data_IF_752402389331
#
_entry.id   IF_752402389331
#
_cell.length_a   1.000
_cell.length_b   1.000
_cell.length_c   1.000
_cell.angle_alpha   90.00
_cell.angle_beta   90.00
_cell.angle_gamma   90.00
#
_symmetry.space_group_name_H-M   'P 1'
#
loop_
_entity.id
_entity.type
_entity.pdbx_description
1 polymer ?
#
# COMPACT_ATOMS: atom_id res chain seq x y z
N UNK A 1 -13.60 20.99 -11.65
CA UNK A 1 -12.69 21.05 -10.19
C UNK A 1 -12.09 22.07 -10.53
N UNK A 2 -11.71 23.30 -9.59
CA UNK A 2 -10.68 23.86 -10.44
C UNK A 2 -9.12 23.15 -9.77
N UNK A 3 -8.03 23.44 -10.51
CA UNK A 3 -6.58 23.08 -10.01
C UNK A 3 -5.36 24.07 -9.82
N UNK A 4 -5.24 24.52 -8.80
CA UNK A 4 -5.12 25.81 -8.10
C UNK A 4 -3.26 25.84 -8.31
N UNK A 5 -2.69 24.20 -7.50
CA UNK A 5 -1.19 24.38 -7.93
C UNK A 5 -0.92 24.47 -9.71
N UNK A 6 -1.91 23.53 -10.21
CA UNK A 6 -1.52 23.48 -11.81
C UNK A 6 -1.32 25.02 -12.44
N UNK A 7 -2.41 25.73 -12.09
CA UNK A 7 -2.85 27.21 -12.41
C UNK A 7 -1.81 28.02 -12.03
N UNK A 8 -1.36 28.26 -10.82
CA UNK A 8 -0.30 28.85 -9.99
C UNK A 8 1.36 28.39 -10.92
N UNK A 9 1.17 27.19 -10.85
CA UNK A 9 2.89 26.64 -11.89
C UNK A 9 3.05 27.43 -13.26
N UNK A 10 1.69 27.17 -13.69
CA UNK A 10 1.57 27.59 -15.20
C UNK A 10 1.21 29.02 -15.75
N UNK A 11 1.12 29.83 -14.46
CA UNK A 11 1.46 31.39 -14.88
C UNK A 11 2.26 31.78 -14.13
N UNK A 12 3.25 30.95 -13.56
CA UNK A 12 4.91 31.14 -12.78
C UNK A 12 5.91 30.54 -14.32
N UNK A 13 5.68 29.69 -15.08
CA UNK A 13 6.16 29.38 -15.77
C UNK A 13 6.16 30.35 -17.63
N UNK A 14 5.00 31.19 -17.50
CA UNK A 14 4.67 31.91 -18.37
C UNK A 14 4.89 33.55 -18.29
N UNK A 15 5.28 33.61 -16.86
CA UNK A 15 5.20 35.32 -16.44
C UNK A 15 7.18 35.36 -16.63
N UNK A 16 7.89 34.49 -17.57
CA UNK A 16 9.38 34.67 -17.98
C UNK A 16 9.90 34.96 -16.85
N UNK A 17 9.87 34.93 -15.26
CA UNK A 17 10.70 35.35 -14.02
C UNK A 17 11.48 34.87 -13.91
N UNK A 18 13.38 35.23 -13.86
CA UNK A 18 13.96 35.09 -13.85
C UNK A 18 14.59 33.86 -12.17
N UNK A 19 14.86 32.96 -12.52
CA UNK A 19 15.19 32.20 -11.44
C UNK A 19 16.14 31.66 -10.76
N UNK A 20 16.05 32.78 -9.76
CA UNK A 20 17.39 32.74 -8.97
C UNK A 20 17.10 31.77 -7.52
N UNK A 21 16.17 31.08 -7.69
CA UNK A 21 15.99 30.52 -6.62
C UNK A 21 16.06 28.77 -7.09
N UNK A 22 16.13 27.36 -6.26
CA UNK A 22 15.88 26.24 -6.36
C UNK A 22 14.78 26.03 -7.11
N UNK A 23 14.55 24.72 -8.20
CA UNK A 23 15.47 23.99 -8.28
C UNK A 23 17.18 24.54 -9.28
N UNK A 24 18.00 23.24 -8.91
CA UNK A 24 18.82 23.88 -10.04
C UNK A 24 18.99 24.22 -11.43
N UNK A 25 18.41 23.32 -12.38
CA UNK A 25 18.24 23.30 -13.78
C UNK A 25 17.31 24.99 -14.05
N UNK A 26 16.75 25.39 -13.04
CA UNK A 26 16.39 26.86 -13.58
C UNK A 26 15.37 27.13 -14.57
N UNK A 27 14.56 25.59 -14.80
CA UNK A 27 13.25 25.50 -15.63
C UNK A 27 14.14 25.23 -17.06
N UNK A 28 15.50 25.27 -17.39
CA UNK A 28 16.08 24.57 -18.15
C UNK A 28 15.87 23.49 -18.68
N UNK A 29 15.44 22.82 -20.11
CA UNK A 29 14.74 21.63 -20.08
C UNK A 29 16.50 20.25 -20.34
N UNK A 30 16.12 19.96 -19.19
CA UNK A 30 17.56 18.43 -19.49
C UNK A 30 16.12 16.70 -19.54
N UNK A 31 15.24 16.83 -19.19
CA UNK A 31 14.64 15.70 -19.50
C UNK A 31 13.00 16.07 -19.75
N UNK A 32 12.65 17.21 -19.82
CA UNK A 32 11.62 17.99 -20.72
C UNK A 32 10.21 18.57 -19.79
N UNK A 33 10.56 18.38 -18.17
CA UNK A 33 9.20 18.51 -17.47
C UNK A 33 10.16 19.64 -16.31
N UNK A 34 10.79 20.53 -16.34
CA UNK A 34 11.77 20.79 -15.55
C UNK A 34 11.13 22.73 -15.50
N UNK A 35 10.49 23.07 -16.60
CA UNK A 35 9.62 24.26 -16.54
C UNK A 35 8.49 24.12 -15.97
N UNK A 36 8.22 23.03 -15.32
CA UNK A 36 6.96 23.24 -14.47
C UNK A 36 7.15 22.54 -13.21
N UNK A 37 8.67 22.34 -12.81
CA UNK A 37 9.26 22.05 -11.70
C UNK A 37 9.64 23.33 -10.67
N UNK A 38 9.03 23.57 -9.69
CA UNK A 38 9.54 24.74 -8.89
C UNK A 38 9.62 24.18 -7.17
N UNK A 39 9.75 25.20 -6.61
CA UNK A 39 9.94 24.88 -5.07
C UNK A 39 9.12 25.67 -4.14
N UNK A 40 8.89 26.03 -2.98
CA UNK A 40 8.60 26.80 -2.12
C UNK A 40 8.46 28.35 -2.01
N UNK A 41 8.06 29.09 -3.60
CA UNK A 41 8.17 30.41 -3.71
C UNK A 41 7.07 30.89 -3.57
N UNK A 42 6.78 32.13 -3.22
CA UNK A 42 5.62 33.30 -3.00
C UNK A 42 4.65 33.22 -3.92
N UNK A 43 3.26 32.45 -3.21
CA UNK A 43 2.00 32.29 -3.67
C UNK A 43 2.30 30.70 -3.76
N UNK A 44 3.50 29.84 -4.13
CA UNK A 44 3.23 28.15 -4.11
C UNK A 44 2.91 27.76 -2.96
N UNK A 45 2.88 28.19 -1.51
CA UNK A 45 2.46 27.43 -0.80
C UNK A 45 3.44 26.23 -0.13
N UNK A 46 3.42 25.71 1.22
CA UNK A 46 4.14 24.97 2.12
C UNK A 46 3.40 23.30 2.39
N UNK A 47 3.79 22.38 1.55
CA UNK A 47 3.07 21.06 2.01
C UNK A 47 2.57 21.00 3.04
N UNK A 48 3.59 20.94 4.00
CA UNK A 48 2.99 20.52 5.88
C UNK A 48 2.63 21.74 6.77
N UNK A 49 2.70 22.68 6.10
CA UNK A 49 1.98 23.66 6.40
C UNK A 49 0.96 24.84 5.62
N UNK A 50 -0.04 24.00 4.91
CA UNK A 50 -0.63 24.83 3.48
C UNK A 50 -1.45 25.46 3.81
N UNK A 51 -1.51 26.50 3.71
CA UNK A 51 -2.58 27.76 3.82
C UNK A 51 -3.24 28.31 2.47
N UNK A 52 -2.50 27.67 1.51
CA UNK A 52 -2.90 28.33 0.27
C UNK A 52 -3.18 27.51 -0.63
N UNK A 53 -2.64 27.65 -2.26
CA UNK A 53 -2.96 26.75 -3.29
C UNK A 53 -2.92 24.87 -2.65
N UNK A 54 -2.13 24.64 -1.78
CA UNK A 54 -1.72 23.34 -1.37
C UNK A 54 -3.19 22.78 -0.76
N UNK A 55 -3.34 23.54 0.18
CA UNK A 55 -4.49 23.24 0.76
C UNK A 55 -5.90 23.70 0.22
N UNK A 56 -6.16 24.46 -1.20
CA UNK A 56 -7.21 24.76 -1.20
C UNK A 56 -7.39 22.96 -2.38
N UNK A 57 -6.26 22.71 -3.11
CA UNK A 57 -5.94 21.27 -3.57
C UNK A 57 -6.40 20.22 -2.86
N UNK A 58 -6.16 20.17 -1.53
CA UNK A 58 -6.14 18.95 -0.35
C UNK A 58 -7.66 19.20 -0.24
N UNK A 59 -8.01 20.54 0.33
CA UNK A 59 -9.68 20.42 0.17
C UNK A 59 -10.88 19.66 -1.12
N UNK A 60 -10.29 20.04 -2.15
CA UNK A 60 -10.52 19.59 -3.13
C UNK A 60 -10.86 17.90 -3.51
N UNK A 61 -9.85 17.32 -3.00
CA UNK A 61 -9.52 15.84 -2.57
C UNK A 61 -10.54 15.00 -1.15
N UNK A 62 -10.81 16.25 -0.59
CA UNK A 62 -11.39 15.86 1.06
C UNK A 62 -12.77 15.65 0.17
N UNK A 63 -13.02 16.57 -0.30
CA UNK A 63 -14.47 16.84 -0.57
C UNK A 63 -14.97 15.29 -1.50
N UNK A 64 -14.02 14.89 -2.49
CA UNK A 64 -13.93 14.12 -3.61
C UNK A 64 -14.22 12.67 -2.65
N UNK A 65 -13.43 12.56 -1.95
CA UNK A 65 -13.41 11.20 -1.15
C UNK A 65 -14.52 11.18 0.58
N UNK A 66 -15.22 12.62 0.63
CA UNK A 66 -15.93 12.69 1.44
C UNK A 66 -15.45 12.15 3.05
N UNK A 67 -14.00 13.16 3.15
CA UNK A 67 -13.22 13.17 4.49
C UNK A 67 -13.29 14.04 5.32
N UNK A 68 -12.78 14.02 6.77
CA UNK A 68 -12.62 15.66 7.14
C UNK A 68 -11.58 16.03 6.43
N UNK A 69 -10.32 15.67 6.55
CA UNK A 69 -8.98 16.03 6.32
C UNK A 69 -8.75 15.01 4.93
N UNK A 70 -7.83 15.39 3.68
CA UNK A 70 -6.95 14.83 2.86
C UNK A 70 -5.86 15.52 3.25
N UNK A 71 -4.39 14.63 3.24
CA UNK A 71 -3.39 15.20 3.10
C UNK A 71 -2.45 14.57 2.05
N UNK A 72 -1.65 15.34 1.29
CA UNK A 72 -0.96 14.58 -0.11
C UNK A 72 0.56 14.23 0.54
N UNK A 73 0.73 13.42 -0.22
CA UNK A 73 2.57 12.59 0.46
C UNK A 73 3.05 12.65 -1.36
N UNK A 74 4.18 13.23 -1.20
CA UNK A 74 5.04 13.08 -2.72
C UNK A 74 5.70 11.93 -2.33
N UNK A 75 5.72 10.76 -1.20
CA UNK A 75 6.96 9.89 -0.81
C UNK A 75 5.83 8.46 -0.62
N UNK A 76 4.95 8.44 -1.56
CA UNK A 76 4.15 7.88 -1.51
C UNK A 76 3.73 7.38 -0.18
N UNK A 77 2.64 6.52 -0.35
CA UNK A 77 1.78 5.73 1.50
C UNK A 77 2.62 5.17 2.35
N UNK A 78 3.95 4.88 2.25
CA UNK A 78 4.86 4.65 2.82
C UNK A 78 5.17 6.09 4.11
N UNK A 79 4.89 7.12 3.42
CA UNK A 79 5.02 8.45 4.48
C UNK A 79 3.68 8.05 4.86
N UNK A 80 2.24 8.27 4.46
CA UNK A 80 1.10 8.14 4.60
C UNK A 80 1.19 7.20 6.36
N UNK A 81 1.32 6.12 5.90
CA UNK A 81 1.43 4.93 7.01
C UNK A 81 2.57 5.35 8.37
N UNK A 82 3.18 5.56 7.87
CA UNK A 82 4.36 6.17 9.37
C UNK A 82 3.03 7.33 9.98
N UNK A 83 2.82 8.01 9.40
CA UNK A 83 2.01 9.08 10.23
C UNK A 83 0.96 8.71 10.03
N UNK A 84 -0.23 7.81 10.16
CA UNK A 84 -0.85 7.13 10.87
C UNK A 84 -0.93 6.17 11.96
N UNK A 85 0.15 5.82 11.76
CA UNK A 85 1.16 4.52 13.33
C UNK A 85 1.29 5.95 14.29
N UNK A 86 2.14 7.03 14.07
CA UNK A 86 2.45 7.88 14.97
C UNK A 86 1.12 8.56 15.48
N UNK A 87 0.32 8.84 15.04
CA UNK A 87 -1.21 9.63 15.11
C UNK A 87 -1.85 8.51 16.10
N UNK A 88 -1.79 7.24 15.35
CA UNK A 88 -2.67 6.52 16.45
C UNK A 88 -2.15 5.92 17.82
N UNK A 89 -0.56 6.18 17.88
CA UNK A 89 -0.03 6.09 19.16
C UNK A 89 -0.21 7.51 20.01
N UNK A 90 0.45 8.86 19.30
CA UNK A 90 -0.18 10.07 20.26
C UNK A 90 -1.51 10.66 20.67
N UNK A 91 -2.48 9.80 19.75
CA UNK A 91 -3.93 10.39 19.88
C UNK A 91 -4.65 8.86 20.57
N UNK A 92 -3.73 8.14 20.79
CA UNK A 92 -4.86 6.48 21.37
C UNK A 92 -4.98 7.22 22.65
N UNK A 93 -6.50 6.87 23.59
CA UNK A 93 -6.69 6.79 25.07
C UNK A 93 -6.57 5.63 25.45
N UNK A 94 -5.77 4.69 24.83
CA UNK A 94 -5.34 3.66 26.08
C UNK A 94 -3.60 3.79 26.37
N UNK A 95 -3.13 3.10 27.60
CA UNK A 95 -1.34 3.30 28.08
C UNK A 95 -0.33 1.87 27.30
N UNK A 96 -1.70 1.40 26.45
CA UNK A 96 -0.85 0.74 25.47
C UNK A 96 0.21 1.08 24.47
N UNK A 97 1.08 0.21 24.17
CA UNK A 97 2.23 0.41 22.85
C UNK A 97 1.98 -0.54 22.26
N UNK A 98 0.74 -1.82 21.95
CA UNK A 98 1.02 -2.33 20.89
C UNK A 98 -0.04 -2.15 20.15
N UNK A 99 0.47 -2.23 18.51
CA UNK A 99 -0.77 -1.99 17.25
C UNK A 99 -1.20 -3.73 17.14
N UNK A 100 -2.65 -3.91 16.93
CA UNK A 100 -2.88 -5.26 16.45
C UNK A 100 -2.76 -4.98 15.07
N UNK A 101 -2.47 -6.02 13.85
CA UNK A 101 -2.44 -5.62 12.68
C UNK A 101 -2.67 -7.06 11.92
N UNK A 102 -3.20 -6.96 10.73
CA UNK A 102 -3.34 -8.69 9.81
C UNK A 102 -2.23 -8.32 9.91
N UNK A 103 -1.57 -10.00 9.40
CA UNK A 103 -0.04 -10.22 9.30
C UNK A 103 0.61 -9.95 8.29
N UNK A 104 -0.31 -9.89 6.92
CA UNK A 104 0.24 -9.27 5.32
C UNK A 104 0.34 -7.79 5.05
N UNK A 105 0.88 -7.25 6.35
CA UNK A 105 1.18 -5.84 6.05
C UNK A 105 2.55 -5.67 5.57
N UNK A 106 2.40 -4.47 4.48
CA UNK A 106 3.63 -3.87 3.99
C UNK A 106 4.56 -3.87 4.77
N UNK A 107 6.03 -3.78 4.15
CA UNK A 107 7.06 -3.69 5.29
C UNK A 107 7.36 -2.18 5.52
N UNK A 108 6.82 -1.80 5.04
CA UNK A 108 6.90 0.05 5.86
C UNK A 108 6.02 0.02 6.99
N UNK A 109 4.88 -1.01 7.17
CA UNK A 109 3.99 -0.83 8.63
C UNK A 109 5.23 -1.02 10.11
N UNK A 110 5.97 -2.59 9.18
CA UNK A 110 7.50 -2.48 10.41
C UNK A 110 8.04 -1.16 10.61
N UNK A 111 8.04 -0.28 9.53
CA UNK A 111 9.22 1.08 10.05
C UNK A 111 8.55 1.81 10.92
N UNK A 112 7.07 1.68 10.02
CA UNK A 112 6.50 2.82 11.10
C UNK A 112 6.26 2.10 12.78
N UNK A 113 6.04 1.13 13.02
CA UNK A 113 5.95 0.84 14.48
C UNK A 113 7.21 0.95 14.96
N UNK A 114 8.49 0.30 14.51
CA UNK A 114 9.78 0.94 15.22
C UNK A 114 9.83 2.32 15.03
N UNK A 115 9.63 2.96 14.42
CA UNK A 115 10.00 4.85 14.48
C UNK A 115 9.24 5.17 15.45
N UNK A 116 7.61 5.06 16.09
CA UNK A 116 6.92 5.24 16.64
C UNK A 116 7.14 5.01 18.01
N UNK A 117 7.77 3.80 18.09
CA UNK A 117 8.04 2.60 19.74
C UNK A 117 6.43 1.80 20.11
N UNK A 118 6.42 1.42 18.93
CA UNK A 118 5.11 0.40 18.56
C UNK A 118 5.51 -0.45 18.64
N UNK A 119 4.52 -1.80 19.62
CA UNK A 119 4.83 -2.73 19.32
C UNK A 119 3.88 -3.93 18.49
N UNK A 120 3.40 -4.90 17.81
CA UNK A 120 3.05 -5.26 17.24
C UNK A 120 2.04 -6.32 18.00
N UNK A 121 1.33 -7.01 17.52
CA UNK A 121 0.37 -8.22 18.06
C UNK A 121 -0.15 -8.63 16.26
N UNK A 122 0.26 -9.53 16.01
CA UNK A 122 -0.69 -10.23 14.92
C UNK A 122 -1.68 -10.86 14.92
N UNK A 123 -2.80 -10.84 14.00
CA UNK A 123 -3.76 -11.72 13.50
C UNK A 123 -3.22 -12.72 12.55
N UNK A 124 -3.35 -13.66 12.23
CA UNK A 124 -3.43 -14.72 11.18
C UNK A 124 -4.25 -15.27 10.54
N UNK A 125 -4.49 -15.73 9.65
CA UNK A 125 -5.26 -16.43 8.49
C UNK A 125 -5.01 -18.14 8.69
N UNK A 126 -5.44 -18.73 9.41
CA UNK A 126 -5.41 -20.26 9.70
C UNK A 126 -5.36 -20.63 7.85
N UNK A 127 -6.58 -20.39 7.51
CA UNK A 127 -6.80 -21.15 6.42
C UNK A 127 -5.88 -20.25 5.33
N UNK A 128 -5.28 -19.44 5.44
CA UNK A 128 -4.46 -18.95 3.78
C UNK A 128 -3.72 -20.14 2.88
N UNK A 129 -4.29 -20.05 1.94
CA UNK A 129 -2.80 -20.73 0.82
C UNK A 129 -1.64 -20.13 0.75
N UNK A 130 -1.82 -18.49 1.12
CA UNK A 130 -0.83 -17.72 0.72
C UNK A 130 -0.48 -16.72 1.93
N UNK A 131 1.00 -16.71 2.27
CA UNK A 131 1.39 -15.18 2.87
C UNK A 131 1.31 -14.23 2.44
N UNK A 132 0.74 -14.12 1.06
CA UNK A 132 0.18 -12.84 0.67
C UNK A 132 -1.19 -12.14 1.09
N UNK A 133 -2.32 -12.99 1.37
CA UNK A 133 -3.14 -12.81 2.24
C UNK A 133 -3.21 -12.90 3.43
N UNK A 134 -4.23 -12.26 4.07
CA UNK A 134 -4.79 -12.43 5.53
C UNK A 134 -6.32 -11.84 5.62
N UNK A 135 -6.76 -12.89 5.75
CA UNK A 135 -8.33 -12.30 5.59
C UNK A 135 -8.59 -12.53 7.33
N UNK A 136 -9.15 -11.11 7.58
CA UNK A 136 -9.28 -11.64 9.32
C UNK A 136 -10.91 -10.99 9.17
N UNK A 137 -11.76 -12.13 9.96
CA UNK A 137 -13.04 -11.99 10.71
C UNK A 137 -13.09 -10.68 11.42
N UNK A 138 -14.13 -10.16 11.81
CA UNK A 138 -14.94 -9.60 12.16
C UNK A 138 -15.13 -10.61 14.22
N UNK A 139 -15.01 -11.91 13.97
CA UNK A 139 -15.23 -12.09 14.76
C UNK A 139 -13.55 -13.17 15.49
N UNK A 140 -12.51 -12.91 14.41
CA UNK A 140 -11.37 -13.10 15.45
C UNK A 140 -10.71 -12.14 15.60
N UNK A 141 -11.19 -10.30 15.57
CA UNK A 141 -10.98 -9.25 15.67
C UNK A 141 -11.48 -9.72 17.31
N UNK A 142 -12.58 -9.53 17.23
CA UNK A 142 -13.25 -9.59 18.54
C UNK A 142 -12.75 -10.50 19.68
N UNK A 143 -12.05 -11.87 18.68
CA UNK A 143 -11.71 -12.86 19.99
C UNK A 143 -10.28 -12.25 20.45
N UNK A 144 -9.59 -11.69 19.13
CA UNK A 144 -8.28 -11.32 20.13
C UNK A 144 -8.10 -9.84 20.96
N UNK A 145 -9.50 -9.34 20.44
CA UNK A 145 -9.52 -8.02 21.43
C UNK A 145 -10.05 -8.84 22.84
N UNK A 146 -10.66 -9.52 22.95
CA UNK A 146 -11.23 -10.15 24.12
C UNK A 146 -10.39 -10.85 25.13
N UNK A 147 -9.14 -11.29 24.42
CA UNK A 147 -8.09 -12.24 25.07
C UNK A 147 -6.92 -11.54 25.13
N UNK A 148 -6.86 -9.73 25.26
CA UNK A 148 -5.86 -9.07 25.31
C UNK A 148 -5.64 -8.29 26.32
N UNK A 149 -4.65 -8.13 27.03
CA UNK A 149 -5.04 -7.50 28.71
C UNK A 149 -5.04 -6.66 28.51
N UNK A 150 -4.27 -5.99 27.78
CA UNK A 150 -4.99 -3.82 27.48
C UNK A 150 -5.08 -4.13 26.00
N UNK A 151 -5.66 -2.96 25.75
CA UNK A 151 -7.10 -2.79 24.38
C UNK A 151 -5.59 -2.33 23.65
N UNK A 152 -5.13 -2.65 22.39
CA UNK A 152 -4.20 -2.26 21.47
C UNK A 152 -4.82 -0.02 20.96
N UNK A 153 -3.61 0.21 20.87
CA UNK A 153 -3.63 1.82 20.08
C UNK A 153 -4.71 1.82 19.24
N UNK A 154 -4.92 0.66 18.18
CA UNK A 154 -5.27 0.58 16.98
C UNK A 154 -5.40 -0.60 16.30
N UNK A 155 -6.32 -1.02 15.68
CA UNK A 155 -6.56 -2.27 14.24
C UNK A 155 -6.06 -1.64 13.10
N UNK A 156 -4.65 -2.17 12.20
CA UNK A 156 -4.30 -2.10 10.84
C UNK A 156 -4.29 -3.25 9.92
N UNK A 157 -5.27 -2.76 8.95
CA UNK A 157 -5.31 -3.83 8.28
C UNK A 157 -4.99 -3.43 6.85
N UNK A 158 -4.50 -4.28 5.75
CA UNK A 158 -4.27 -3.99 4.67
C UNK A 158 -5.64 -4.75 3.57
N UNK A 159 -6.35 -3.65 2.87
CA UNK A 159 -7.29 -4.05 1.98
C UNK A 159 -7.67 -3.18 0.60
N UNK A 160 -7.57 -3.24 -0.12
CA UNK A 160 -7.11 -4.72 -0.58
C UNK A 160 -5.85 -4.66 -0.81
N UNK A 161 -5.63 -6.53 -0.66
CA UNK A 161 -4.50 -7.10 -0.84
C UNK A 161 -3.66 -7.39 -1.89
N UNK A 162 -2.66 -7.71 -1.69
CA UNK A 162 -1.70 -8.00 -3.19
C UNK A 162 -2.63 -8.73 -4.05
N UNK A 163 -3.01 -9.89 -3.50
CA UNK A 163 -3.98 -10.75 -4.54
C UNK A 163 -4.88 -10.38 -4.83
N UNK A 164 -5.54 -8.68 -4.15
CA UNK A 164 -6.90 -8.81 -4.47
C UNK A 164 -8.38 -9.31 -3.72
N UNK A 165 -7.54 -9.80 -2.78
CA UNK A 165 -8.69 -9.74 -1.63
C UNK A 165 -9.43 -8.90 -1.02
N UNK A 166 -10.54 -8.41 -1.03
CA UNK A 166 -11.45 -7.52 -0.17
C UNK A 166 -11.67 -7.55 1.38
N UNK A 167 -11.39 -6.86 2.51
CA UNK A 167 -11.85 -7.21 3.94
C UNK A 167 -13.19 -6.79 3.89
N UNK A 168 -13.77 -7.30 4.82
CA UNK A 168 -14.98 -6.39 4.77
C UNK A 168 -14.99 -5.65 6.40
N UNK A 169 -14.39 -4.07 5.76
CA UNK A 169 -14.18 -3.01 6.44
C UNK A 169 -15.40 -2.62 7.65
N UNK A 170 -16.46 -2.85 6.86
CA UNK A 170 -17.91 -2.34 7.02
C UNK A 170 -18.19 -3.03 8.55
N UNK A 171 -18.13 -4.13 8.65
CA UNK A 171 -18.25 -4.95 9.91
C UNK A 171 -17.10 -4.87 11.07
N UNK A 172 -15.33 -4.92 10.44
CA UNK A 172 -14.67 -4.86 11.38
C UNK A 172 -14.47 -3.28 12.01
N UNK A 173 -14.83 -1.86 11.43
CA UNK A 173 -15.46 -0.97 11.87
C UNK A 173 -16.37 -1.04 12.91
N UNK A 174 -17.63 -1.83 13.10
CA UNK A 174 -18.56 -1.67 13.80
C UNK A 174 -17.89 -2.75 15.26
N UNK A 175 -16.96 -3.60 14.97
CA UNK A 175 -16.00 -4.19 16.04
C UNK A 175 -15.40 -3.25 16.81
N UNK A 176 -14.00 -2.76 15.94
CA UNK A 176 -13.34 -1.17 16.66
C UNK A 176 -14.44 0.12 17.21
N UNK A 177 -15.54 0.15 16.75
CA UNK A 177 -15.96 0.96 17.07
C UNK A 177 -16.95 0.59 18.84
N UNK A 178 -17.20 -0.56 18.52
CA UNK A 178 -17.95 -1.16 19.83
C UNK A 178 -16.79 -1.32 20.81
N UNK A 179 -15.42 -1.51 20.50
CA UNK A 179 -14.30 -1.69 21.81
C UNK A 179 -13.42 -0.59 21.57
N UNK A 180 -13.69 0.80 21.13
CA UNK A 180 -13.70 1.96 21.29
C UNK A 180 -11.85 2.06 20.96
N UNK A 181 -11.44 1.53 19.77
CA UNK A 181 -10.01 1.45 19.05
C UNK A 181 -9.97 2.33 17.81
N UNK A 182 -9.03 2.52 17.39
CA UNK A 182 -8.59 3.12 16.02
C UNK A 182 -9.00 1.96 14.74
N UNK A 183 -9.71 2.16 13.60
CA UNK A 183 -9.40 1.09 12.59
C UNK A 183 -8.44 2.22 11.37
N UNK A 184 -7.49 1.60 11.18
CA UNK A 184 -6.70 2.29 10.68
C UNK A 184 -6.38 1.08 8.79
N UNK A 185 -6.73 1.78 8.01
CA UNK A 185 -6.46 1.13 6.77
C UNK A 185 -5.42 1.25 5.63
N UNK A 186 -4.56 0.35 5.42
CA UNK A 186 -3.46 0.47 4.19
C UNK A 186 -4.12 0.07 2.74
N UNK A 187 -5.06 1.11 2.30
CA UNK A 187 -5.59 0.84 0.70
C UNK A 187 -4.55 1.07 -0.38
N UNK A 188 -3.58 1.12 -0.17
CA UNK A 188 -2.36 1.42 -1.27
C UNK A 188 -3.36 1.27 -2.73
N UNK A 189 -3.42 -0.21 -2.79
CA UNK A 189 -5.03 -0.53 -3.97
C UNK A 189 -5.86 0.23 -4.56
N UNK A 190 -6.21 0.78 -3.38
CA UNK A 190 -7.60 0.89 -3.64
C UNK A 190 -8.41 2.62 -3.91
N UNK A 191 -7.54 3.46 -4.38
CA UNK A 191 -7.79 4.78 -4.39
C UNK A 191 -8.97 4.74 -5.18
N UNK A 192 -9.39 4.20 -5.81
CA UNK A 192 -10.80 4.36 -6.95
C UNK A 192 -11.57 3.58 -6.42
N UNK A 193 -11.96 3.36 -5.15
CA UNK A 193 -12.78 2.62 -4.51
C UNK A 193 -13.76 3.55 -4.14
N UNK A 194 -13.56 4.74 -3.94
CA UNK A 194 -14.36 6.03 -3.49
C UNK A 194 -15.05 6.76 -4.92
N UNK A 195 -14.91 5.85 -5.83
CA UNK A 195 -15.28 6.56 -7.12
C UNK A 195 -16.03 4.86 -7.76
N UNK A 196 -16.23 3.75 -6.68
CA UNK A 196 -17.08 2.99 -7.64
C UNK A 196 -18.77 3.14 -7.23
N UNK A 197 -19.71 2.31 -8.05
CA UNK A 197 -20.79 2.54 -7.51
C UNK A 197 -21.43 2.68 -6.37
N UNK A 198 -21.05 1.44 -4.98
CA UNK A 198 -21.40 1.56 -3.98
C UNK A 198 -20.40 2.10 -3.25
N UNK A 199 -19.37 2.73 -3.46
CA UNK A 199 -18.32 3.58 -2.73
C UNK A 199 -18.15 2.59 -2.04
N UNK A 200 -16.91 1.83 -2.19
CA UNK A 200 -16.40 0.80 -0.93
C UNK A 200 -14.91 1.08 -0.55
N UNK A 201 -14.82 2.69 -0.18
CA UNK A 201 -13.57 2.82 -0.20
C UNK A 201 -13.51 3.07 1.24
N UNK A 202 -12.61 2.41 2.18
CA UNK A 202 -12.20 2.21 3.87
C UNK A 202 -12.93 3.71 4.27
N UNK A 203 -12.73 4.99 4.09
CA UNK A 203 -13.43 5.80 4.71
C UNK A 203 -14.81 5.70 5.15
N UNK A 204 -15.76 5.30 3.55
CA UNK A 204 -17.12 5.28 3.57
C UNK A 204 -17.67 4.36 4.58
N UNK A 205 -16.65 3.19 4.87
CA UNK A 205 -16.80 2.14 5.48
C UNK A 205 -16.56 2.35 6.82
N UNK A 206 -16.24 3.44 7.50
CA UNK A 206 -16.25 3.54 9.06
C UNK A 206 -14.50 3.48 9.16
N UNK A 207 -13.42 3.42 8.18
CA UNK A 207 -12.21 3.49 8.70
C UNK A 207 -11.90 4.96 9.81
N UNK A 208 -10.87 4.64 10.32
CA UNK A 208 -10.46 6.27 11.08
C UNK A 208 -9.78 7.09 10.43
N UNK A 209 -8.64 6.33 9.68
CA UNK A 209 -7.21 6.77 8.67
C UNK A 209 -7.30 6.13 7.65
N UNK A 210 -6.92 6.23 6.74
CA UNK A 210 -6.67 5.22 5.84
C UNK A 210 -5.49 6.23 4.63
N UNK A 211 -4.58 5.22 3.87
CA UNK A 211 -4.01 5.73 2.90
C UNK A 211 -4.38 4.99 1.41
N UNK A 212 -4.00 6.09 0.55
CA UNK A 212 -3.95 5.61 -0.25
C UNK A 212 -2.64 5.53 -1.50
N UNK A 213 -2.25 5.01 -2.40
CA UNK A 213 -1.20 5.00 -2.79
C UNK A 213 -2.02 5.77 -4.34
N UNK A 214 -2.21 7.20 -4.39
CA UNK A 214 -2.96 7.07 -5.92
C UNK A 214 -2.14 7.19 -6.92
N UNK A 215 -0.68 6.79 -6.97
CA UNK A 215 -0.54 6.47 -8.30
C UNK A 215 -0.14 5.21 -8.93
N UNK A 216 -0.87 4.62 -7.74
CA UNK A 216 -0.83 2.70 -8.34
C UNK A 216 -2.58 2.52 -9.05
N UNK A 217 -3.36 2.98 -8.75
CA UNK A 217 -4.65 3.03 -9.49
C UNK A 217 -5.42 4.32 -9.99
N UNK A 218 -4.75 5.87 -10.01
CA UNK A 218 -5.26 6.84 -10.46
C UNK A 218 -4.11 7.73 -11.55
N UNK A 219 -4.45 8.80 -12.49
CA UNK A 219 -3.46 8.72 -13.31
C UNK A 219 -2.43 10.16 -12.59
N UNK A 220 -1.81 9.54 -11.51
CA UNK A 220 -1.35 10.21 -10.66
C UNK A 220 0.75 10.13 -10.49
N UNK A 221 1.50 11.17 -10.74
CA UNK A 221 2.89 10.97 -11.38
C UNK A 221 3.08 9.47 -10.08
N UNK A 222 3.93 8.88 -9.80
CA UNK A 222 4.78 7.60 -8.90
C UNK A 222 5.11 8.66 -7.53
N UNK A 223 5.28 8.41 -6.75
CA UNK A 223 5.06 8.78 -5.20
C UNK A 223 3.84 9.50 -4.76
N UNK A 224 3.09 10.08 -5.57
CA UNK A 224 1.49 10.72 -5.22
C UNK A 224 0.77 9.72 -4.47
N UNK A 225 0.49 10.01 -3.17
CA UNK A 225 -0.77 9.25 -2.33
C UNK A 225 -1.09 10.21 -1.20
N UNK A 226 -2.36 9.43 -0.48
CA UNK A 226 -2.93 10.64 0.30
C UNK A 226 -3.04 9.81 1.99
N UNK A 227 -2.97 10.77 2.45
CA UNK A 227 -3.04 10.41 3.86
C UNK A 227 -4.94 10.58 4.05
N UNK A 228 -5.79 9.73 4.06
CA UNK A 228 -7.50 10.40 4.84
C UNK A 228 -7.74 10.16 5.98
N UNK A 229 -8.49 11.21 6.97
CA UNK A 229 -8.90 11.15 7.80
C UNK A 229 -10.47 11.54 7.89
N UNK A 230 -10.70 10.29 8.43
CA UNK A 230 -12.82 9.99 8.68
C UNK A 230 -13.07 11.56 9.44
N UNK A 231 -14.63 12.00 9.07
CA UNK A 231 -15.05 12.89 9.59
C UNK A 231 -15.45 12.01 10.88
N UNK A 232 -15.50 10.83 11.52
CA UNK A 232 -15.70 10.44 12.59
C UNK A 232 -14.46 9.88 13.40
N UNK A 233 -12.93 10.66 12.80
CA UNK A 233 -12.00 10.22 13.53
C UNK A 233 -11.81 11.23 14.89
N UNK A 234 -11.23 10.97 16.23
CA UNK A 234 -10.90 11.86 17.14
C UNK A 234 -10.30 12.89 16.42
N UNK A 235 -10.80 14.31 17.19
CA UNK A 235 -10.49 15.78 16.53
C UNK A 235 -9.24 15.96 17.13
N UNK A 236 -8.60 15.00 17.55
CA UNK A 236 -6.50 15.52 18.02
C UNK A 236 -6.01 14.74 16.64
N UNK A 237 -6.78 13.87 16.25
CA UNK A 237 -6.04 13.29 14.82
C UNK A 237 -6.02 14.29 14.07
N UNK A 238 -6.95 15.20 13.97
CA UNK A 238 -6.98 15.69 12.65
C UNK A 238 -6.06 17.42 12.82
N UNK A 239 -6.35 17.55 14.37
CA UNK A 239 -4.87 18.77 14.62
C UNK A 239 -3.49 18.33 14.15
N UNK A 240 -3.40 17.25 14.70
CA UNK A 240 -2.09 16.53 14.93
C UNK A 240 -1.33 16.06 13.21
N UNK A 241 -2.01 15.94 12.50
CA UNK A 241 -2.05 15.31 11.16
C UNK A 241 -1.10 15.78 10.19
N UNK A 242 -0.91 17.22 10.00
CA UNK A 242 0.25 18.14 9.05
C UNK A 242 1.09 17.68 10.09
N UNK A 243 1.45 17.81 11.29
CA UNK A 243 3.27 17.78 11.91
C UNK A 243 3.17 16.06 11.91
N UNK A 244 2.36 15.03 11.95
CA UNK A 244 2.43 13.61 11.92
C UNK A 244 3.22 13.71 10.24
N UNK A 245 2.51 14.26 9.13
CA UNK A 245 2.97 14.13 7.80
C UNK A 245 4.56 14.85 8.22
N UNK A 246 4.80 16.10 8.22
CA UNK A 246 5.57 16.58 8.11
C UNK A 246 7.12 15.70 9.12
N UNK A 247 6.67 15.13 9.89
CA UNK A 247 7.67 14.68 10.78
C UNK A 247 8.49 13.72 9.65
N UNK A 248 7.99 12.89 9.51
CA UNK A 248 8.51 11.37 8.26
C UNK A 248 8.53 11.90 6.86
N UNK A 249 8.80 13.47 6.11
CA UNK A 249 8.82 13.78 4.80
C UNK A 249 9.90 14.57 4.61
N UNK A 250 10.30 14.64 3.27
CA UNK A 250 11.39 15.51 3.14
C UNK A 250 10.92 17.03 3.08
N UNK A 251 11.59 17.95 3.17
CA UNK A 251 11.17 19.19 3.53
C UNK A 251 11.45 19.75 2.12
N UNK A 252 11.35 19.14 0.58
CA UNK A 252 11.83 19.76 -0.58
C UNK A 252 10.52 18.59 -1.53
N UNK A 253 9.56 19.10 -0.65
CA UNK A 253 8.10 18.04 -2.19
C UNK A 253 8.18 18.54 -3.31
N UNK A 254 8.42 17.16 -4.31
CA UNK A 254 8.02 17.94 -5.76
C UNK A 254 6.98 17.79 -6.09
N UNK A 255 6.89 19.63 -6.98
CA UNK A 255 5.61 20.17 -7.22
C UNK A 255 5.28 19.54 -8.62
N UNK A 256 5.88 18.59 -9.42
CA UNK A 256 5.18 17.36 -10.24
C UNK A 256 4.64 16.72 -9.92
N UNK A 257 4.78 16.33 -8.97
CA UNK A 257 3.57 15.04 -7.88
C UNK A 257 2.35 15.73 -7.76
N UNK A 258 2.81 17.14 -6.90
CA UNK A 258 1.82 17.51 -6.12
C UNK A 258 0.64 18.65 -7.50
N UNK A 259 1.33 18.62 -8.50
CA UNK A 259 0.22 19.18 -9.91
C UNK A 259 0.09 17.73 -10.05
N UNK A 260 0.77 16.60 -10.20
CA UNK A 260 -0.21 15.71 -10.76
C UNK A 260 -1.77 15.14 -9.59
N UNK A 261 -1.49 15.09 -8.50
CA UNK A 261 -2.66 15.03 -7.38
C UNK A 261 -3.55 16.30 -7.60
N UNK A 262 -3.24 17.39 -7.94
CA UNK A 262 -4.66 18.40 -7.89
C UNK A 262 -4.86 18.08 -9.55
N UNK A 263 -3.89 17.63 -10.77
CA UNK A 263 -4.98 17.62 -11.73
C UNK A 263 -5.71 16.28 -11.93
N UNK A 264 -5.66 15.22 -10.99
CA UNK A 264 -6.35 14.25 -10.51
C UNK A 264 -7.76 14.66 -9.79
N UNK A 265 -7.46 15.72 -8.95
CA UNK A 265 -9.04 15.83 -8.43
C UNK A 265 -10.03 16.31 -9.07
N UNK A 266 -9.83 17.33 -10.84
CA UNK A 266 -10.42 17.79 -12.00
C UNK A 266 -10.89 16.35 -12.49
N UNK A 267 -9.74 15.42 -13.07
CA UNK A 267 -9.83 14.32 -13.51
C UNK A 267 -11.56 13.19 -12.79
N UNK A 268 -10.98 13.48 -11.58
CA UNK A 268 -12.10 12.50 -11.11
C UNK A 268 -13.30 13.46 -10.80
N UNK A 269 -13.16 14.12 -10.61
CA UNK A 269 -14.67 15.07 -10.61
C UNK A 269 -15.59 15.04 -12.12
N UNK A 270 -15.04 14.69 -13.01
CA UNK A 270 -15.60 15.04 -14.29
C UNK A 270 -15.39 13.18 -14.93
N UNK A 271 -16.99 12.61 -15.24
CA UNK A 271 -16.97 11.58 -15.57
C UNK A 271 -16.50 10.62 -15.39
N UNK A 272 -15.28 10.10 -14.22
CA UNK A 272 -14.31 9.19 -13.76
C UNK A 272 -15.28 7.89 -13.70
N UNK A 273 -16.22 8.05 -13.04
CA UNK A 273 -17.15 6.91 -12.56
C UNK A 273 -17.57 5.84 -13.48
N UNK A 274 -18.13 6.64 -14.80
CA UNK A 274 -19.13 6.23 -15.61
C UNK A 274 -17.27 5.73 -16.73
N UNK A 275 -16.17 5.78 -16.59
CA UNK A 275 -15.16 5.32 -17.49
C UNK A 275 -14.59 4.36 -16.40
N UNK A 276 -14.41 4.24 -15.53
CA UNK A 276 -14.47 3.00 -14.22
C UNK A 276 -15.26 1.87 -14.23
N UNK A 277 -16.53 2.44 -14.25
CA UNK A 277 -17.28 0.89 -14.51
C UNK A 277 -17.37 0.18 -16.04
N UNK A 278 -17.05 1.06 -17.06
CA UNK A 278 -16.77 0.44 -18.29
C UNK A 278 -15.02 -0.16 -18.31
N UNK A 279 -14.68 0.21 -17.58
CA UNK A 279 -13.13 -0.70 -17.23
C UNK A 279 -13.65 -1.89 -16.27
N UNK A 280 -14.02 -2.03 -15.32
CA UNK A 280 -14.51 -2.79 -14.74
C UNK A 280 -15.56 -3.94 -15.35
N UNK A 281 -16.31 -3.29 -15.97
CA UNK A 281 -17.18 -4.46 -17.29
C UNK A 281 -16.53 -5.41 -18.28
N UNK A 282 -15.16 -4.64 -18.58
CA UNK A 282 -14.55 -5.68 -19.27
C UNK A 282 -13.59 -5.94 -18.50
N UNK A 283 -13.36 -5.88 -17.48
CA UNK A 283 -12.40 -6.62 -17.19
C UNK A 283 -12.71 -7.85 -16.29
N UNK A 284 -14.00 -7.63 -15.46
CA UNK A 284 -14.88 -8.57 -15.10
C UNK A 284 -14.95 -9.90 -16.45
N UNK A 285 -15.51 -9.31 -17.48
CA UNK A 285 -15.53 -10.58 -18.89
C UNK A 285 -14.29 -10.62 -19.24
N UNK A 286 -13.40 -10.76 -19.56
CA UNK A 286 -11.85 -10.77 -19.02
C UNK A 286 -11.83 -12.37 -18.41
N UNK A 287 -11.68 -11.77 -17.10
CA UNK A 287 -12.28 -12.55 -15.96
C UNK A 287 -12.84 -13.72 -15.99
N UNK A 288 -14.14 -13.89 -16.51
CA UNK A 288 -14.94 -14.92 -16.73
C UNK A 288 -14.54 -15.96 -18.22
N UNK A 289 -14.08 -15.26 -19.11
CA UNK A 289 -13.54 -15.72 -19.89
C UNK A 289 -12.29 -16.76 -20.15
N UNK A 290 -11.34 -15.97 -19.33
CA UNK A 290 -10.55 -16.70 -18.95
C UNK A 290 -10.72 -17.84 -17.70
N UNK A 291 -11.44 -17.56 -17.13
CA UNK A 291 -12.29 -19.15 -16.12
C UNK A 291 -12.64 -19.93 -16.96
N UNK A 292 -13.57 -19.52 -17.71
CA UNK A 292 -14.25 -20.55 -18.98
C UNK A 292 -12.89 -21.49 -19.49
N UNK A 293 -11.75 -20.67 -19.99
CA UNK A 293 -10.93 -21.55 -20.52
C UNK A 293 -10.14 -22.20 -20.00
N UNK A 294 -10.26 -22.38 -18.82
CA UNK A 294 -9.32 -23.10 -17.19
C UNK A 294 -8.56 -22.37 -16.87
N UNK A 295 -8.50 -21.10 -16.40
CA UNK A 295 -7.73 -20.81 -15.81
C UNK A 295 -8.30 -20.40 -14.26
N UNK A 296 -7.64 -20.81 -13.37
CA UNK A 296 -8.23 -20.34 -11.77
C UNK A 296 -7.16 -18.48 -11.86
N UNK A 297 -8.54 -18.13 -11.24
CA UNK A 297 -8.79 -16.21 -10.75
C UNK A 297 -9.05 -16.21 -9.27
N UNK A 298 -8.14 -15.78 -8.95
CA UNK A 298 -8.57 -15.50 -7.43
C UNK A 298 -8.81 -13.97 -6.94
N UNK A 299 -9.21 -13.62 -5.67
CA UNK A 299 -9.50 -12.18 -5.45
C UNK A 299 -10.67 -11.90 -5.70
N UNK A 300 -10.90 -10.63 -5.55
CA UNK A 300 -12.36 -9.90 -5.27
C UNK A 300 -12.30 -8.83 -6.32
N UNK A 301 -11.00 -8.03 -6.31
CA UNK A 301 -11.18 -6.64 -6.52
C UNK A 301 -10.82 -6.17 -8.15
N UNK A 302 -11.44 -5.48 -8.61
CA UNK A 302 -12.55 -5.43 -10.18
C UNK A 302 -11.66 -5.19 -11.07
N UNK A 303 -10.23 -4.33 -10.70
CA UNK A 303 -9.47 -4.00 -11.43
C UNK A 303 -7.97 -4.91 -11.52
N UNK A 304 -7.94 -5.90 -10.72
CA UNK A 304 -7.13 -6.48 -10.54
C UNK A 304 -7.52 -7.75 -11.27
N UNK A 305 -6.30 -8.48 -12.03
CA UNK A 305 -6.86 -10.00 -12.38
C UNK A 305 -5.42 -10.81 -11.79
N UNK A 306 -5.79 -11.48 -10.95
CA UNK A 306 -4.72 -12.48 -10.45
C UNK A 306 -4.97 -14.14 -10.31
N UNK A 307 -4.34 -14.60 -11.33
CA UNK A 307 -4.12 -15.91 -11.92
C UNK A 307 -3.70 -16.70 -10.74
N UNK A 308 -3.69 -17.76 -10.09
CA UNK A 308 -3.39 -18.73 -9.82
C UNK A 308 -2.61 -19.95 -10.75
N UNK A 309 -1.63 -19.61 -10.90
CA UNK A 309 -0.56 -20.16 -12.32
C UNK A 309 -0.55 -21.53 -12.48
N UNK A 310 -0.47 -22.35 -11.14
CA UNK A 310 0.22 -23.61 -10.91
C UNK A 310 -1.33 -24.93 -11.42
N UNK A 311 -2.69 -24.32 -11.45
CA UNK A 311 -3.58 -24.77 -11.72
C UNK A 311 -3.88 -25.28 -12.99
N UNK A 312 -2.78 -24.02 -14.20
CA UNK A 312 -2.65 -24.41 -15.64
C UNK A 312 -1.81 -24.97 -16.06
N UNK A 313 -0.63 -25.03 -15.07
CA UNK A 313 0.32 -25.91 -15.47
C UNK A 313 1.89 -25.24 -15.53
N UNK A 314 1.85 -24.13 -15.11
CA UNK A 314 2.88 -23.26 -15.11
C UNK A 314 2.63 -22.21 -13.53
N UNK A 315 4.37 -21.82 -13.01
CA UNK A 315 4.46 -21.08 -12.41
C UNK A 315 4.35 -19.37 -12.71
N UNK A 316 3.78 -18.78 -12.02
CA UNK A 316 3.72 -17.44 -12.33
C UNK A 316 4.48 -16.72 -12.63
N UNK A 317 6.05 -16.94 -12.37
CA UNK A 317 6.88 -16.62 -13.07
C UNK A 317 7.24 -16.77 -14.88
N UNK A 318 6.38 -18.23 -14.99
CA UNK A 318 7.12 -18.64 -16.86
C UNK A 318 5.62 -17.97 -17.14
N UNK A 319 4.31 -17.71 -16.85
CA UNK A 319 3.21 -16.63 -16.51
C UNK A 319 4.13 -15.28 -17.49
N UNK A 320 4.62 -14.92 -16.13
CA UNK A 320 5.24 -13.48 -16.90
C UNK A 320 6.02 -13.26 -17.66
N UNK A 321 6.65 -14.39 -18.07
CA UNK A 321 7.61 -14.14 -18.76
C UNK A 321 7.06 -14.18 -20.12
N UNK A 322 6.22 -15.24 -20.36
CA UNK A 322 5.63 -15.68 -21.96
C UNK A 322 4.73 -14.29 -22.07
N UNK A 323 4.17 -13.15 -21.25
CA UNK A 323 3.57 -12.15 -21.53
C UNK A 323 4.37 -10.71 -21.67
N UNK A 324 5.47 -11.08 -21.13
CA UNK A 324 7.00 -10.03 -21.30
C UNK A 324 7.00 -10.17 -23.23
N UNK A 325 7.55 -11.67 -23.46
CA UNK A 325 7.48 -12.06 -24.72
C UNK A 325 6.55 -11.66 -25.70
N UNK A 326 5.24 -11.44 -25.11
CA UNK A 326 4.23 -10.54 -26.02
C UNK A 326 4.24 -9.21 -25.50
N UNK A 327 5.52 -8.66 -25.13
CA UNK A 327 5.21 -7.29 -24.81
C UNK A 327 4.00 -6.42 -23.61
N UNK A 328 3.64 -7.55 -22.79
CA UNK A 328 2.89 -7.12 -21.78
C UNK A 328 3.95 -7.67 -20.16
N UNK A 329 3.78 -6.19 -19.91
CA UNK A 329 4.03 -6.23 -18.54
C UNK A 329 3.24 -6.42 -17.51
N UNK A 330 3.60 -7.74 -16.53
CA UNK A 330 2.50 -7.60 -15.20
C UNK A 330 3.32 -6.51 -14.05
N UNK A 331 2.02 -6.51 -13.42
CA UNK A 331 2.17 -6.21 -11.90
C UNK A 331 3.31 -6.18 -10.78
N UNK A 332 3.34 -8.14 -10.91
CA UNK A 332 3.69 -8.99 -10.28
C UNK A 332 3.57 -10.32 -10.75
N UNK A 333 4.54 -11.36 -10.38
CA UNK A 333 4.64 -12.37 -10.66
C UNK A 333 5.29 -12.96 -9.48
N UNK A 334 5.36 -14.53 -9.11
CA UNK A 334 5.54 -15.35 -8.14
C UNK A 334 5.76 -17.04 -8.42
N UNK A 335 6.34 -17.71 -8.04
CA UNK A 335 6.17 -18.86 -8.41
C UNK A 335 4.77 -19.45 -8.19
N UNK A 336 3.56 -19.16 -7.54
CA UNK A 336 2.45 -19.32 -7.75
C UNK A 336 1.37 -18.64 -8.47
N UNK A 337 1.93 -17.15 -8.13
CA UNK A 337 0.62 -16.20 -8.87
C UNK A 337 1.01 -15.11 -9.92
N UNK A 338 0.15 -14.68 -10.99
CA UNK A 338 0.34 -13.59 -11.49
C UNK A 338 -0.51 -12.45 -11.31
N UNK A 339 0.03 -11.48 -11.98
CA UNK A 339 -0.94 -10.38 -10.82
C UNK A 339 -1.16 -9.19 -12.28
N UNK A 340 -1.84 -8.99 -13.14
CA UNK A 340 -2.09 -7.93 -13.63
C UNK A 340 -3.05 -6.72 -13.19
N UNK A 341 -3.24 -5.12 -12.82
CA UNK A 341 -3.83 -4.25 -12.80
C UNK A 341 -4.00 -3.84 -14.28
N UNK A 342 -5.22 -3.13 -14.07
CA UNK A 342 -6.24 -2.45 -15.33
C UNK A 342 -6.72 -0.55 -14.32
N UNK A 343 -6.45 0.24 -15.22
CA UNK A 343 -6.87 1.46 -15.11
C UNK A 343 -8.05 2.03 -16.21
N UNK A 344 -8.59 2.84 -15.89
CA UNK A 344 -9.50 3.51 -16.92
C UNK A 344 -8.54 4.34 -18.17
N UNK A 345 -7.65 4.15 -18.10
CA UNK A 345 -6.47 5.42 -18.71
C UNK A 345 -5.89 3.79 -19.71
N UNK A 346 -6.20 2.60 -19.71
CA UNK A 346 -5.61 1.45 -20.42
C UNK A 346 -6.79 1.89 -21.70
N UNK A 347 -5.91 1.33 -22.72
CA UNK A 347 -6.86 1.65 -23.86
C UNK A 347 -7.49 0.34 -24.44
N UNK A 348 -8.68 0.46 -24.33
CA UNK A 348 -9.58 -0.74 -24.58
C UNK A 348 -9.40 -2.04 -25.28
N UNK A 349 -8.17 -1.93 -26.43
CA UNK A 349 -7.83 -3.03 -27.19
C UNK A 349 -7.16 -4.43 -26.55
N UNK A 350 -6.59 -3.85 -25.16
CA UNK A 350 -5.49 -4.54 -23.82
C UNK A 350 -6.29 -5.48 -23.67
N UNK A 351 -7.92 -5.64 -23.20
CA UNK A 351 -8.40 -6.97 -22.79
C UNK A 351 -8.30 -7.86 -23.67
N UNK A 352 -8.68 -7.66 -25.39
CA UNK A 352 -8.66 -8.77 -26.42
C UNK A 352 -7.24 -9.45 -26.16
N UNK A 353 -6.28 -8.78 -26.43
CA UNK A 353 -4.70 -8.73 -26.20
C UNK A 353 -4.60 -9.56 -25.41
N UNK A 354 -5.11 -9.67 -24.23
CA UNK A 354 -4.20 -10.13 -23.42
C UNK A 354 -5.01 -11.32 -23.07
N UNK A 355 -6.47 -11.77 -23.55
CA UNK A 355 -7.32 -12.44 -24.17
C UNK A 355 -6.52 -13.90 -24.80
N UNK A 356 -6.29 -13.25 -26.42
CA UNK A 356 -5.92 -13.65 -27.06
C UNK A 356 -4.31 -14.68 -26.67
N UNK A 357 -3.57 -13.44 -25.93
CA UNK A 357 -2.41 -14.12 -25.63
C UNK A 357 -2.28 -15.28 -24.47
N UNK A 358 -3.13 -14.97 -23.56
CA UNK A 358 -3.25 -16.11 -22.61
C UNK A 358 -4.26 -17.58 -23.04
N UNK A 359 -4.88 -17.13 -24.03
CA UNK A 359 -5.64 -18.33 -24.59
C UNK A 359 -4.72 -19.00 -25.50
N UNK A 360 -3.50 -18.54 -26.06
CA UNK A 360 -2.58 -19.37 -27.16
C UNK A 360 -1.61 -20.23 -26.32
N UNK A 361 -1.24 -20.29 -24.92
CA UNK A 361 -1.02 -21.14 -24.32
C UNK A 361 -1.49 -22.63 -24.23
N UNK A 362 -0.89 -23.45 -24.69
CA UNK A 362 -1.80 -25.05 -24.10
C UNK A 362 -1.72 -25.12 -22.63
N UNK A 363 -2.54 -25.87 -22.06
CA UNK A 363 -2.61 -25.98 -20.86
C UNK A 363 -2.32 -27.11 -20.43
N UNK A 364 -0.94 -27.36 -19.22
CA UNK A 364 -0.32 -28.30 -19.22
C UNK A 364 -0.86 -29.07 -17.82
N UNK A 365 -0.70 -30.43 -17.37
CA UNK A 365 -0.76 -30.94 -15.91
C UNK A 365 -0.17 -29.74 -14.69
N UNK A 366 -1.31 -29.60 -13.63
CA UNK A 366 -1.49 -28.46 -12.89
C UNK A 366 -0.21 -29.34 -11.97
N UNK A 367 0.67 -28.20 -11.54
CA UNK A 367 2.21 -28.18 -10.84
C UNK A 367 1.58 -28.30 -9.33
N UNK A 368 1.30 -29.46 -8.68
CA UNK A 368 1.19 -29.53 -7.13
C UNK A 368 1.93 -29.18 -6.13
N UNK A 369 3.43 -29.20 -6.49
CA UNK A 369 3.91 -28.46 -5.45
C UNK A 369 3.65 -26.85 -5.22
N UNK A 370 3.32 -26.94 -3.78
CA UNK A 370 2.94 -25.63 -3.26
C UNK A 370 4.00 -24.95 -2.78
N UNK A 371 3.46 -23.35 -2.47
CA UNK A 371 4.48 -23.07 -1.23
C UNK A 371 4.69 -24.02 0.25
N UNK A 372 6.34 -23.89 0.71
CA UNK A 372 6.42 -24.00 2.05
C UNK A 372 5.15 -23.30 2.85
N UNK A 373 4.63 -24.31 4.17
CA UNK A 373 4.12 -23.84 5.16
C UNK A 373 4.76 -22.51 6.32
N UNK A 374 4.55 -21.47 6.93
CA UNK A 374 5.30 -20.60 7.51
C UNK A 374 4.60 -21.31 9.41
N UNK A 375 5.39 -21.91 10.22
CA UNK A 375 5.22 -21.77 11.28
C UNK A 375 5.33 -20.11 11.87
N UNK A 376 4.23 -20.35 13.07
CA UNK A 376 4.48 -18.28 13.22
C UNK A 376 6.04 -17.91 14.04
N UNK A 377 6.83 -17.08 13.17
CA UNK A 377 8.02 -16.84 13.84
C UNK A 377 7.94 -16.29 15.55
N UNK A 378 8.74 -16.89 16.36
CA UNK A 378 8.76 -16.22 17.60
C UNK A 378 9.26 -14.99 18.09
N UNK A 379 8.62 -13.58 18.17
CA UNK A 379 8.97 -12.19 18.55
C UNK A 379 9.99 -12.67 20.11
N UNK A 380 11.20 -12.41 19.64
CA UNK A 380 12.39 -12.06 20.92
C UNK A 380 12.45 -10.79 21.01
N UNK A 381 12.81 -10.05 20.42
CA UNK A 381 12.85 -8.55 20.64
C UNK A 381 12.37 -7.57 19.99
N UNK A 382 11.72 -6.34 20.81
CA UNK A 382 11.04 -5.47 19.99
C UNK A 382 11.59 -5.03 18.46
N UNK A 383 10.06 -4.65 18.08
CA UNK A 383 11.12 -4.03 16.69
C UNK A 383 11.72 -2.76 16.54
N UNK A 384 11.76 -2.54 17.57
CA UNK A 384 12.83 -0.70 17.56
C UNK A 384 13.86 -1.26 18.02
N UNK A 385 14.28 -2.38 18.95
CA UNK A 385 15.45 -3.18 19.24
C UNK A 385 16.01 -3.57 18.26
N UNK A 386 15.61 -4.47 17.33
CA UNK A 386 15.90 -5.23 16.24
C UNK A 386 16.41 -4.03 15.41
N UNK A 387 15.45 -3.26 14.70
CA UNK A 387 15.74 -2.19 13.77
C UNK A 387 17.51 -1.13 14.25
N UNK A 388 17.31 -0.99 15.46
CA UNK A 388 18.41 -0.27 16.36
C UNK A 388 19.57 -0.85 16.34
N UNK A 389 19.62 -2.38 16.14
CA UNK A 389 20.70 -3.13 17.01
C UNK A 389 21.74 -3.22 15.99
N UNK A 390 23.10 -3.27 16.39
CA UNK A 390 24.37 -3.43 15.44
C UNK A 390 23.57 -5.26 14.70
N UNK A 391 23.94 -4.84 12.89
CA UNK A 391 23.57 -6.06 12.52
C UNK A 391 24.65 -6.82 11.72
N UNK A 392 24.39 -7.73 10.85
CA UNK A 392 24.85 -8.42 9.57
C UNK A 392 24.18 -9.09 9.39
N UNK A 393 24.94 -9.09 7.79
CA UNK A 393 24.50 -10.14 6.86
C UNK A 393 24.48 -11.54 6.80
N UNK A 394 23.79 -13.01 6.78
CA UNK A 394 24.38 -14.08 6.87
C UNK A 394 23.69 -14.62 5.55
N UNK A 395 24.20 -15.65 4.69
CA UNK A 395 23.53 -16.47 4.29
C UNK A 395 22.52 -17.18 5.15
N UNK A 396 21.17 -17.72 4.14
CA UNK A 396 20.26 -18.19 4.56
C UNK A 396 20.10 -19.74 5.18
N UNK A 397 21.12 -20.60 4.81
CA UNK A 397 21.67 -21.46 5.68
C UNK A 397 22.10 -21.33 6.57
N UNK A 398 22.56 -20.13 7.52
CA UNK A 398 23.26 -19.62 8.36
C UNK A 398 21.91 -18.91 9.84
N UNK A 399 21.10 -19.06 9.29
CA UNK A 399 20.16 -17.84 9.43
C UNK A 399 19.19 -18.24 10.25
N UNK A 400 18.66 -19.80 11.15
CA UNK A 400 18.19 -20.24 11.48
C UNK A 400 18.39 -19.95 13.30
N UNK A 401 17.67 -19.35 14.25
CA UNK A 401 17.64 -19.24 15.74
C UNK A 401 18.46 -17.72 15.85
N UNK A 402 18.20 -17.15 14.19
CA UNK A 402 18.88 -15.50 14.16
C UNK A 402 17.69 -14.66 14.52
N UNK A 403 17.69 -13.38 15.21
CA UNK A 403 16.56 -12.33 14.98
C UNK A 403 17.00 -11.74 13.59
N UNK A 404 15.53 -11.25 13.33
CA UNK A 404 15.87 -10.51 12.02
C UNK A 404 15.49 -9.14 12.62
N UNK A 405 17.32 -8.50 12.05
CA UNK A 405 17.26 -7.07 12.44
C UNK A 405 16.72 -5.75 11.17
N UNK A 406 16.63 -6.17 9.70
CA UNK A 406 15.91 -5.17 9.42
C UNK A 406 14.39 -5.70 9.10
N UNK A 407 14.04 -4.23 8.29
CA UNK A 407 12.25 -3.97 8.68
C UNK A 407 11.62 -5.87 8.25
N UNK A 408 11.52 -6.15 7.42
CA UNK A 408 11.08 -7.44 6.88
C UNK A 408 12.24 -8.28 6.00
N UNK A 409 11.91 -9.43 6.25
CA UNK A 409 12.31 -10.28 4.89
C UNK A 409 11.10 -10.56 4.36
N UNK A 410 10.82 -10.46 3.10
CA UNK A 410 9.73 -10.49 2.29
C UNK A 410 9.74 -11.12 0.91
N UNK A 411 8.39 -11.80 0.51
CA UNK A 411 8.52 -12.06 -0.27
C UNK A 411 8.01 -11.21 -1.47
N UNK A 412 8.81 -10.94 -2.77
CA UNK A 412 8.04 -9.96 -3.55
C UNK A 412 6.39 -10.23 -3.72
N UNK A 413 5.93 -8.96 -3.46
CA UNK A 413 6.25 -7.72 -3.67
C UNK A 413 6.68 -6.58 -2.59
N UNK A 414 6.74 -7.24 -1.41
CA UNK A 414 6.42 -6.80 0.04
C UNK A 414 6.06 -7.02 1.48
N UNK A 415 5.51 -8.31 1.03
CA UNK A 415 4.21 -8.69 2.32
C UNK A 415 6.10 -9.79 3.23
N UNK A 416 5.66 -9.26 4.75
CA UNK A 416 7.16 -10.12 5.22
C UNK A 416 6.67 -11.47 5.81
N UNK A 417 7.75 -12.06 5.25
CA UNK A 417 7.40 -14.25 5.66
C UNK A 417 8.29 -14.15 7.82
N UNK A 418 9.36 -13.09 7.69
CA UNK A 418 9.56 -12.59 8.80
C UNK A 418 10.03 -11.23 8.99
N UNK A 419 9.60 -10.38 10.22
CA UNK A 419 9.40 -8.91 10.30
C UNK A 419 10.70 -8.73 11.82
N UNK A 420 11.16 -7.19 12.01
CA UNK A 420 12.07 -7.39 12.74
C UNK A 420 11.74 -7.67 14.44
N UNK A 421 12.57 -8.25 14.62
CA UNK A 421 12.47 -9.02 15.91
C UNK A 421 11.77 -10.52 16.15
N UNK A 422 11.84 -10.94 15.26
CA UNK A 422 11.41 -12.23 15.20
C UNK A 422 12.59 -12.79 14.89
N UNK A 423 12.34 -14.27 15.55
CA UNK A 423 13.46 -15.43 14.87
C UNK A 423 12.98 -16.37 14.00
N UNK A 424 14.03 -16.37 12.92
CA UNK A 424 14.09 -16.60 11.59
C UNK A 424 14.12 -18.69 11.72
N UNK A 425 12.85 -18.92 11.84
CA UNK A 425 13.07 -20.53 11.95
C UNK A 425 13.09 -21.38 10.85
N UNK A 426 12.99 -22.61 11.14
CA UNK A 426 13.58 -23.29 9.94
C UNK A 426 12.50 -23.58 9.12
N UNK A 427 11.08 -23.27 9.12
CA UNK A 427 9.98 -23.06 8.01
C UNK A 427 10.22 -21.64 7.26
N UNK A 428 10.47 -20.68 7.85
CA UNK A 428 10.83 -19.26 6.97
C UNK A 428 12.03 -19.79 6.53
N UNK A 429 13.23 -20.30 6.30
CA UNK A 429 14.27 -20.51 6.13
C UNK A 429 13.67 -21.36 4.45
N UNK A 430 13.03 -22.21 4.74
CA UNK A 430 12.38 -23.21 3.77
C UNK A 430 11.52 -21.84 2.77
N UNK A 431 10.83 -21.16 3.20
CA UNK A 431 10.07 -20.14 2.61
C UNK A 431 10.90 -18.93 1.95
N UNK A 432 12.00 -18.98 2.31
CA UNK A 432 13.28 -18.03 2.13
C UNK A 432 13.62 -18.75 0.21
N UNK A 433 13.96 -19.56 0.46
CA UNK A 433 14.62 -20.58 -0.71
C UNK A 433 13.64 -20.31 -1.44
N UNK A 434 12.24 -20.96 -1.10
CA UNK A 434 11.32 -20.97 -2.18
C UNK A 434 10.84 -19.36 -3.11
N UNK A 435 11.02 -18.29 -2.77
CA UNK A 435 10.69 -17.11 -3.16
C UNK A 435 12.42 -16.88 -3.51
N UNK A 436 12.88 -17.43 -3.70
CA UNK A 436 14.55 -16.99 -3.99
C UNK A 436 15.38 -15.91 -3.38
N UNK A 437 15.26 -16.21 -1.86
CA UNK A 437 15.76 -15.18 -0.99
C UNK A 437 17.26 -15.85 -0.22
N UNK A 438 18.88 -14.94 -0.74
CA UNK A 438 19.29 -15.46 -0.67
C UNK A 438 20.30 -15.63 0.82
N UNK A 439 20.11 -14.56 1.35
CA UNK A 439 20.91 -13.61 2.63
C UNK A 439 19.84 -12.82 2.89
N UNK A 440 19.68 -13.06 4.71
CA UNK A 440 19.13 -11.81 5.65
C UNK A 440 19.70 -11.49 6.49
N UNK A 441 19.51 -9.53 6.84
CA UNK A 441 20.10 -9.32 7.81
C UNK A 441 19.74 -9.68 9.05
N UNK A 442 20.73 -10.16 9.88
CA UNK A 442 20.47 -10.20 11.27
C UNK A 442 20.83 -9.65 12.81
N UNK A 443 20.26 -9.35 13.91
CA UNK A 443 21.45 -8.39 14.77
C UNK A 443 22.14 -9.76 15.22
N UNK A 444 23.33 -8.61 15.35
CA UNK A 444 24.53 -9.76 16.02
C UNK A 444 24.60 -10.17 17.30
N UNK A 445 25.12 -11.59 16.94
CA UNK A 445 25.23 -12.12 18.59
C UNK A 445 26.41 -11.25 19.43
N UNK A 446 25.95 -10.71 20.70
CA UNK A 446 27.19 -10.41 21.41
C UNK A 446 27.54 -11.37 22.13
N UNK A 447 29.07 -11.46 21.96
CA UNK A 447 29.48 -12.94 22.51
C UNK A 447 29.47 -12.01 24.02
N UNK A 448 28.95 -12.71 24.77
CA UNK A 448 28.58 -12.51 26.31
C UNK A 448 30.24 -12.93 26.67
N UNK A 449 31.08 -11.76 27.03
CA UNK A 449 32.42 -11.85 27.48
C UNK A 449 32.40 -12.66 29.40
#
# INVERSE_FOLDING_TARGET
MNTPICVFVKSYRDSNAIRLHMPGHKGNAFIGAESLDITEIDGADVLYSANGIIAESQQNASELFGTAKTLYSCEGSSLAIRAMLYLAKLCSSTDSNTILASRNAHKTFMSGVALSGLDVEWLYDENADSILSCRVTPEQLKARLNAMEKKPVAFYITSPDYLGNIADIKALSQVCKEENILLLCDNAHGAYLAFTKENTHPIALGAHMCCDSAHKTLPVLTGGAYLHISKNAPCNILENAQRAMSLFSSTSPSYLILQSLDRANAYLSDGYEEKLQKCIDKANKLKETLSEHGYTICGDEELKLTIFAKSYGYTGTELGNFLAQNNIICEFCDPDFLVLMFNPENHESIFTIIEKVLKSLPKKDAIKKRAPHLDIPQKIISPRQAIFSESETVDISCATGRVLASEAVSCPPAIPVVVCGEEINESAVKLFGYYGIHSVAVTKQHKKF
#
